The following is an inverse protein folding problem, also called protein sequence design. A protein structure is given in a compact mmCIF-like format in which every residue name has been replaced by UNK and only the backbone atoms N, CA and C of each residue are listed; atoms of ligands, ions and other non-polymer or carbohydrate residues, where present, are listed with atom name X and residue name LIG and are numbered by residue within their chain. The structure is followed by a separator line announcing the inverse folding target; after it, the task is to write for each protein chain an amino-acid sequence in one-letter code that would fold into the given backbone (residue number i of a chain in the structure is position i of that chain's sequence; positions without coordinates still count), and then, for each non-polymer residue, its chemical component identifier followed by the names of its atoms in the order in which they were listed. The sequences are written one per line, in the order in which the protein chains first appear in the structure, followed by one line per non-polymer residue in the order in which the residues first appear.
data_IF_666227851853
#
_entry.id   IF_666227851853
#
_cell.length_a   1.000
_cell.length_b   1.000
_cell.length_c   1.000
_cell.angle_alpha   90.00
_cell.angle_beta   90.00
_cell.angle_gamma   90.00
#
_symmetry.space_group_name_H-M   'P 1'
#
loop_
_entity.id
_entity.type
_entity.pdbx_description
1 polymer ?
#
# COMPACT_ATOMS: atom_id res chain seq x y z
N UNK A 1 -5.01 10.36 -11.28
CA UNK A 1 -4.82 11.15 -10.10
C UNK A 1 -3.19 11.73 -9.92
N UNK A 2 -3.04 12.66 -9.47
CA UNK A 2 -1.87 13.66 -9.03
C UNK A 2 -1.73 14.11 -8.08
N UNK A 3 -1.15 14.03 -7.64
CA UNK A 3 -0.18 14.45 -6.22
C UNK A 3 -0.36 13.91 -5.14
N UNK A 4 -0.62 14.38 -4.02
CA UNK A 4 -0.10 13.73 -2.50
C UNK A 4 -0.83 13.00 -2.32
N UNK A 5 -1.04 12.00 -1.52
CA UNK A 5 -2.43 11.65 -0.19
C UNK A 5 -1.71 10.87 0.50
N UNK A 6 -2.34 11.17 1.96
CA UNK A 6 -2.38 10.83 3.17
C UNK A 6 -3.17 9.81 3.24
N UNK A 7 -2.57 8.68 3.86
CA UNK A 7 -3.15 7.46 4.18
C UNK A 7 -2.73 7.12 5.81
N UNK A 8 -4.09 7.02 6.25
CA UNK A 8 -4.54 6.14 7.72
C UNK A 8 -5.06 5.31 7.70
N UNK A 9 -4.57 4.21 8.06
CA UNK A 9 -5.13 3.04 8.90
C UNK A 9 -5.23 2.83 10.26
N UNK A 10 -6.19 2.45 11.23
CA UNK A 10 -6.26 2.20 12.47
C UNK A 10 -6.86 1.05 12.97
N UNK A 11 -6.96 0.45 13.88
CA UNK A 11 -7.76 -0.56 14.90
C UNK A 11 -7.39 0.16 16.30
N UNK A 12 -8.14 -0.85 17.50
CA UNK A 12 -7.56 -0.66 18.42
C UNK A 12 -5.97 -1.03 18.85
N UNK A 13 -5.57 -1.75 18.14
CA UNK A 13 -3.70 -2.07 18.23
C UNK A 13 -2.53 -1.39 17.27
N UNK A 14 -2.84 -1.25 16.23
CA UNK A 14 -2.38 -0.89 15.13
C UNK A 14 -2.82 0.47 14.76
N UNK A 15 -1.82 1.29 14.53
CA UNK A 15 -1.76 2.50 13.54
C UNK A 15 -0.59 2.50 12.10
N UNK A 16 -1.26 2.99 11.01
CA UNK A 16 -0.02 3.19 10.34
C UNK A 16 -0.55 4.60 9.40
N UNK A 17 0.46 5.49 9.09
CA UNK A 17 0.22 6.47 9.00
C UNK A 17 1.47 6.98 7.66
N UNK A 18 0.85 7.88 6.65
CA UNK A 18 1.92 7.29 5.57
C UNK A 18 1.73 8.47 4.38
N UNK A 19 2.34 8.78 3.42
CA UNK A 19 2.09 10.01 2.52
C UNK A 19 2.38 8.99 0.64
N UNK A 20 1.52 9.10 -0.14
CA UNK A 20 1.87 8.63 -1.62
C UNK A 20 2.25 9.87 -2.44
N UNK A 21 3.47 9.71 -2.60
CA UNK A 21 3.10 10.75 -3.88
C UNK A 21 3.72 10.82 -4.98
N UNK A 22 3.73 9.87 -5.43
CA UNK A 22 3.74 8.91 -7.03
C UNK A 22 2.92 7.92 -7.42
N UNK A 23 2.70 7.70 -8.44
CA UNK A 23 1.46 6.57 -9.24
C UNK A 23 1.85 5.38 -8.74
N UNK A 24 3.69 5.05 -8.73
CA UNK A 24 4.03 3.60 -7.72
C UNK A 24 5.06 3.76 -6.72
N UNK A 25 4.46 3.09 -5.55
CA UNK A 25 5.31 3.22 -4.20
C UNK A 25 5.40 1.91 -3.90
N UNK A 26 6.71 1.17 -3.69
CA UNK A 26 6.84 -0.55 -3.60
C UNK A 26 7.32 -0.39 -1.47
N UNK A 27 7.09 -1.29 -1.16
CA UNK A 27 6.94 -1.35 0.40
C UNK A 27 7.60 -2.57 0.79
N UNK A 28 9.00 -2.44 0.93
CA UNK A 28 10.02 -3.28 1.41
C UNK A 28 10.00 -3.62 2.54
N UNK A 29 10.31 -4.43 2.75
CA UNK A 29 11.19 -5.14 4.46
C UNK A 29 10.95 -7.15 4.07
N UNK A 30 11.65 -7.51 5.68
CA UNK A 30 11.58 -8.78 5.93
C UNK A 30 9.91 -9.44 6.48
N UNK A 31 9.80 -10.56 6.55
CA UNK A 31 8.58 -11.24 6.97
C UNK A 31 8.52 -10.56 8.25
N UNK A 32 6.86 -10.47 9.21
CA UNK A 32 6.19 -9.63 10.04
C UNK A 32 6.57 -8.29 10.44
N UNK A 33 7.39 -7.07 9.64
CA UNK A 33 6.91 -5.64 9.51
C UNK A 33 5.79 -5.25 9.45
N UNK A 34 4.97 -5.91 9.54
CA UNK A 34 3.32 -5.19 9.61
C UNK A 34 3.00 -4.74 7.93
N UNK A 35 3.58 -5.22 7.23
CA UNK A 35 2.94 -4.97 5.42
C UNK A 35 1.65 -5.80 5.03
N UNK A 36 1.68 -7.45 5.63
CA UNK A 36 0.40 -8.42 5.01
C UNK A 36 -0.56 -7.47 6.74
N UNK A 37 -0.55 -7.29 7.65
CA UNK A 37 -1.44 -6.89 8.44
C UNK A 37 -1.89 -5.10 7.92
N UNK A 38 -1.10 -4.35 6.85
CA UNK A 38 -1.45 -3.30 6.54
C UNK A 38 -2.84 -3.76 5.52
N UNK A 39 -2.31 -4.49 4.74
CA UNK A 39 -3.42 -5.10 3.07
C UNK A 39 -4.68 -6.08 4.49
N UNK A 40 -4.86 -6.57 5.37
CA UNK A 40 -5.37 -7.64 5.74
C UNK A 40 -6.31 -5.81 6.94
N UNK A 41 -6.26 -5.13 7.15
CA UNK A 41 -6.85 -3.93 7.68
C UNK A 41 -7.28 -3.70 6.85
N UNK A 42 -6.75 -3.24 5.39
CA UNK A 42 -7.65 -2.53 4.63
C UNK A 42 -8.99 -3.79 3.67
N UNK A 43 -8.56 -5.01 3.51
CA UNK A 43 -9.53 -5.64 3.42
C UNK A 43 -10.41 -6.14 3.98
N UNK A 44 -10.50 -5.92 5.37
CA UNK A 44 -11.26 -5.99 6.64
C UNK A 44 -12.47 -4.71 6.41
N UNK A 45 -11.78 -3.24 6.51
CA UNK A 45 -12.54 -2.47 5.60
C UNK A 45 -13.31 -2.30 4.48
N UNK A 46 -13.04 -2.82 3.85
CA UNK A 46 -13.31 -2.82 2.18
C UNK A 46 -14.78 -3.66 2.23
N UNK A 47 -14.29 -5.06 3.48
CA UNK A 47 -15.89 -6.09 3.32
C UNK A 47 -16.78 -5.52 4.03
N UNK A 48 -16.51 -5.15 4.92
CA UNK A 48 -17.43 -4.90 6.76
C UNK A 48 -17.68 -3.24 7.04
N UNK A 49 -16.89 -2.29 6.52
CA UNK A 49 -16.85 -0.75 7.10
C UNK A 49 -16.80 -0.55 8.42
N UNK A 50 -17.07 0.11 9.03
CA UNK A 50 -16.86 0.68 9.96
C UNK A 50 -17.30 -0.83 11.09
N UNK A 51 -17.69 -1.16 10.57
CA UNK A 51 -17.69 -3.09 11.20
C UNK A 51 -16.78 -3.50 11.85
N UNK A 52 -15.87 -3.48 10.92
CA UNK A 52 -14.40 -4.33 10.96
C UNK A 52 -13.52 -3.58 12.10
N UNK A 53 -14.01 -2.70 12.63
CA UNK A 53 -13.50 -2.10 13.94
C UNK A 53 -12.26 -1.08 13.07
N UNK A 54 -11.97 -1.17 12.15
CA UNK A 54 -10.46 -0.94 11.53
C UNK A 54 -11.80 1.01 10.71
N UNK A 55 -10.41 1.86 11.09
CA UNK A 55 -10.93 3.54 10.62
C UNK A 55 -9.69 3.10 9.48
N UNK A 56 -10.19 3.90 8.30
CA UNK A 56 -9.66 4.12 6.80
C UNK A 56 -9.61 5.60 6.57
N UNK A 57 -8.59 6.23 6.64
CA UNK A 57 -9.12 7.77 6.05
C UNK A 57 -8.18 8.09 4.87
N UNK A 58 -8.49 8.37 3.94
CA UNK A 58 -7.93 9.42 2.77
C UNK A 58 -8.89 9.39 2.11
N UNK A 59 -8.48 11.11 0.82
CA UNK A 59 -9.19 11.50 0.34
C UNK A 59 -9.30 11.34 -1.29
N UNK A 60 -9.14 9.57 -1.32
CA UNK A 60 -9.39 9.06 -2.34
C UNK A 60 -9.66 7.45 -1.97
N UNK A 61 -10.55 6.59 -2.86
CA UNK A 61 -10.52 4.97 -1.97
C UNK A 61 -8.93 4.44 -2.10
N UNK A 62 -9.17 3.52 -0.75
CA UNK A 62 -8.21 2.68 -0.67
C UNK A 62 -8.48 1.43 -0.70
N UNK A 63 -8.15 0.54 -2.26
CA UNK A 63 -8.61 -0.45 -2.54
C UNK A 63 -7.62 -2.00 -2.59
N UNK A 64 -7.79 -2.67 -2.12
CA UNK A 64 -6.74 -3.97 -2.09
C UNK A 64 -7.58 -4.65 -3.23
N UNK A 65 -6.35 -4.91 -4.20
CA UNK A 65 -6.60 -6.01 -5.15
C UNK A 65 -5.58 -7.48 -5.20
N UNK A 66 -5.97 -8.73 -5.81
CA UNK A 66 -5.84 -9.61 -5.81
C UNK A 66 -6.08 -10.81 -6.49
N UNK A 67 -5.61 -11.96 -7.07
CA UNK A 67 -6.13 -13.22 -7.42
C UNK A 67 -5.81 -13.53 -8.97
N UNK A 68 -6.86 -14.11 -9.73
CA UNK A 68 -6.35 -14.54 -10.85
C UNK A 68 -7.26 -12.98 -11.75
N UNK A 69 -8.63 -12.29 -11.37
CA UNK A 69 -9.01 -11.70 -11.79
C UNK A 69 -8.83 -10.43 -11.82
N UNK A 70 -7.83 -10.18 -11.36
CA UNK A 70 -7.05 -8.73 -10.95
C UNK A 70 -6.94 -7.66 -11.92
N UNK A 71 -6.97 -8.33 -13.35
CA UNK A 71 -7.10 -7.63 -14.86
C UNK A 71 -8.40 -6.78 -14.57
N UNK A 72 -9.48 -7.78 -14.84
CA UNK A 72 -11.27 -7.50 -14.92
C UNK A 72 -11.51 -6.76 -13.62
N UNK A 73 -10.86 -6.89 -12.30
CA UNK A 73 -10.91 -6.03 -11.33
C UNK A 73 -10.45 -4.17 -11.39
N UNK A 74 -9.47 -4.42 -12.19
CA UNK A 74 -8.81 -3.18 -12.32
C UNK A 74 -9.29 -1.92 -13.45
N UNK A 75 -10.00 -2.66 -14.26
CA UNK A 75 -10.71 -1.87 -15.23
C UNK A 75 -12.00 -1.29 -14.89
N UNK A 76 -12.34 -1.24 -13.56
CA UNK A 76 -13.25 -0.70 -12.95
C UNK A 76 -12.63 0.22 -11.89
N UNK A 77 -11.94 0.10 -11.51
CA UNK A 77 -10.80 1.11 -9.78
C UNK A 77 -10.22 2.01 -10.94
N UNK A 78 -11.08 3.34 -10.37
CA UNK A 78 -10.63 4.45 -10.92
C UNK A 78 -10.78 5.70 -9.64
N UNK A 79 -9.37 6.72 -9.89
CA UNK A 79 -8.94 7.51 -8.90
C UNK A 79 -8.70 7.32 -7.71
N UNK A 80 -8.05 6.07 -7.42
CA UNK A 80 -7.73 5.24 -6.59
C UNK A 80 -6.37 4.74 -5.95
N UNK A 81 -6.43 4.90 -4.75
CA UNK A 81 -4.89 3.84 -4.45
C UNK A 81 -5.12 2.29 -3.82
N UNK A 82 -4.38 1.92 -5.17
CA UNK A 82 -4.42 0.17 -5.03
C UNK A 82 -3.25 -0.63 -4.64
N UNK A 83 -3.57 -1.57 -3.50
CA UNK A 83 -2.41 -1.77 -2.68
C UNK A 83 -2.74 -3.26 -3.43
N UNK A 84 -1.69 -3.75 -3.37
CA UNK A 84 -1.37 -5.96 -4.16
C UNK A 84 -0.27 -6.35 -2.96
N UNK A 85 -0.33 -7.30 -2.83
CA UNK A 85 0.36 -8.03 -2.05
C UNK A 85 1.32 -8.74 -2.48
N UNK A 86 2.51 -9.34 -2.46
CA UNK A 86 3.78 -9.69 -3.33
C UNK A 86 3.55 -11.51 -3.77
N UNK A 87 2.31 -11.10 -2.76
CA UNK A 87 1.87 -13.41 -3.37
C UNK A 87 1.46 -13.51 -4.85
N UNK A 88 0.68 -12.21 -5.13
CA UNK A 88 0.31 -11.87 -6.47
C UNK A 88 1.31 -11.80 -7.50
N UNK A 89 1.83 -13.09 -8.14
CA UNK A 89 2.44 -13.41 -9.46
C UNK A 89 2.49 -12.32 -10.47
N UNK A 90 1.35 -12.10 -10.73
CA UNK A 90 0.93 -10.99 -11.69
C UNK A 90 1.70 -9.55 -11.63
N UNK A 91 2.13 -9.19 -10.62
CA UNK A 91 2.94 -7.87 -10.22
C UNK A 91 3.89 -7.61 -11.07
N UNK A 92 4.50 -9.37 -11.32
CA UNK A 92 5.76 -8.83 -12.59
C UNK A 92 5.99 -9.51 -13.90
N UNK A 93 4.58 -9.37 -14.22
CA UNK A 93 4.02 -9.33 -15.78
C UNK A 93 4.23 -8.14 -16.39
N UNK A 94 4.38 -8.30 -17.61
CA UNK A 94 4.00 -7.30 -18.93
C UNK A 94 2.73 -6.12 -19.06
N UNK A 95 1.84 -7.21 -18.96
CA UNK A 95 0.50 -6.99 -18.51
C UNK A 95 0.11 -6.27 -17.65
N UNK A 96 0.47 -6.50 -16.47
CA UNK A 96 0.33 -5.82 -15.06
C UNK A 96 0.77 -4.53 -15.55
N UNK A 97 2.05 -4.33 -16.25
CA UNK A 97 3.07 -3.05 -16.90
C UNK A 97 2.17 -1.82 -17.68
N UNK A 98 1.89 -2.82 -18.48
CA UNK A 98 0.88 -2.05 -19.13
C UNK A 98 -0.22 -1.42 -18.37
N UNK A 99 -1.23 -2.23 -17.59
CA UNK A 99 -2.12 -1.52 -17.07
C UNK A 99 -2.08 -0.72 -15.91
N UNK A 100 -0.73 -0.63 -15.40
CA UNK A 100 -0.56 0.00 -14.41
C UNK A 100 -0.26 1.61 -15.16
N UNK A 101 0.64 1.27 -16.10
CA UNK A 101 1.04 2.75 -17.31
C UNK A 101 -0.46 3.64 -17.80
N UNK A 102 -1.60 2.96 -18.24
CA UNK A 102 -2.59 3.19 -18.71
C UNK A 102 -3.34 3.44 -17.40
N UNK A 103 -3.36 3.32 -16.46
CA UNK A 103 -4.31 2.99 -15.24
C UNK A 103 -4.14 4.95 -14.62
N UNK A 104 -5.21 5.56 -14.31
CA UNK A 104 -5.17 7.00 -13.24
C UNK A 104 -4.93 6.33 -11.99
N UNK A 105 -4.85 5.34 -11.24
CA UNK A 105 -4.74 4.97 -10.09
C UNK A 105 -3.18 5.06 -9.64
N UNK A 106 -3.18 5.28 -7.95
CA UNK A 106 -1.45 5.16 -7.71
C UNK A 106 -1.64 3.67 -6.88
N UNK A 107 -0.58 3.13 -7.22
CA UNK A 107 -0.61 1.67 -6.77
C UNK A 107 0.57 1.74 -6.07
N UNK A 108 0.02 1.00 -4.53
CA UNK A 108 1.24 0.61 -3.39
C UNK A 108 1.56 -0.84 -3.38
N UNK A 109 2.57 -1.60 -3.76
CA UNK A 109 2.68 -2.85 -3.98
C UNK A 109 3.62 -3.41 -3.09
N UNK A 110 3.09 -4.18 -1.68
CA UNK A 110 4.33 -5.00 -1.10
C UNK A 110 4.78 -6.04 -2.29
N UNK A 111 6.33 -6.26 -2.17
CA UNK A 111 7.47 -7.13 -2.40
C UNK A 111 8.91 -7.11 -2.13
N UNK A 112 9.40 -8.22 -1.89
CA UNK A 112 11.33 -7.80 -1.69
C UNK A 112 11.24 -8.03 -2.95
N UNK A 113 10.89 -8.46 -4.08
CA UNK A 113 11.45 -8.53 -5.65
C UNK A 113 11.49 -7.23 -6.25
N UNK A 114 13.01 -6.94 -7.11
CA UNK A 114 12.75 -5.71 -8.26
C UNK A 114 11.44 -6.08 -8.93
N UNK A 115 10.80 -5.00 -9.45
CA UNK A 115 10.12 -4.93 -10.58
C UNK A 115 10.01 -4.10 -11.64
N UNK A 116 11.03 -4.70 -12.28
CA UNK A 116 11.63 -4.21 -13.40
C UNK A 116 11.17 -3.68 -14.87
N UNK A 117 9.70 -4.09 -14.73
CA UNK A 117 8.57 -3.93 -15.69
C UNK A 117 8.22 -2.45 -15.03
N UNK A 118 8.55 -2.29 -13.82
CA UNK A 118 7.52 -0.85 -13.67
C UNK A 118 8.51 0.63 -13.62
N UNK A 119 7.89 1.48 -14.22
CA UNK A 119 8.79 3.09 -13.51
C UNK A 119 8.69 3.30 -12.26
N UNK A 120 9.02 2.55 -11.10
CA UNK A 120 8.65 3.17 -10.28
C UNK A 120 10.17 4.00 -9.85
N UNK A 121 10.21 5.00 -8.94
CA UNK A 121 11.73 5.66 -8.09
C UNK A 121 12.30 4.74 -7.09
N UNK A 122 13.14 4.55 -7.13
CA UNK A 122 14.54 4.26 -5.68
C UNK A 122 14.27 4.96 -4.79
N UNK A 123 13.02 6.39 -5.04
CA UNK A 123 12.92 7.37 -4.02
C UNK A 123 11.56 6.59 -3.42
N UNK A 124 10.96 6.10 -3.90
CA UNK A 124 9.64 5.19 -3.15
C UNK A 124 9.27 4.16 -2.97
N UNK A 125 10.94 3.60 -2.98
CA UNK A 125 10.90 2.49 -2.12
C UNK A 125 10.79 2.68 -0.37
N UNK A 126 10.52 2.45 0.28
CA UNK A 126 9.82 2.34 1.79
C UNK A 126 10.09 1.25 2.47
N UNK A 127 9.55 1.18 3.96
CA UNK A 127 10.16 0.18 4.66
C UNK A 127 8.91 0.48 5.54
N UNK A 128 8.45 -0.46 6.61
CA UNK A 128 7.20 -0.68 7.59
C UNK A 128 8.09 -0.58 9.09
N UNK A 129 8.11 0.41 10.02
CA UNK A 129 9.02 0.27 11.39
C UNK A 129 7.72 1.02 12.26
N UNK A 130 8.07 0.01 13.73
CA UNK A 130 7.44 0.83 14.81
C UNK A 130 7.84 2.04 15.09
N UNK A 131 7.32 3.17 14.77
CA UNK A 131 7.86 4.66 15.91
C UNK A 131 7.48 4.88 16.84
N UNK A 132 8.86 5.28 17.83
CA UNK A 132 8.87 5.57 19.22
C UNK A 132 8.05 7.06 19.13
N UNK A 133 7.50 7.25 18.74
CA UNK A 133 7.27 8.74 18.26
C UNK A 133 5.84 9.16 19.94
N UNK A 134 5.30 8.05 20.07
CA UNK A 134 4.39 8.08 21.39
C UNK A 134 4.72 7.17 22.14
N UNK A 135 6.33 7.16 23.11
CA UNK A 135 6.36 6.10 24.27
C UNK A 135 4.90 6.25 25.48
N UNK A 136 4.60 4.88 25.31
CA UNK A 136 3.46 5.21 26.31
C UNK A 136 1.89 4.83 26.13
N UNK A 137 2.06 4.45 24.85
CA UNK A 137 0.16 4.57 23.98
C UNK A 137 0.25 2.91 23.87
N UNK A 138 -1.36 2.48 24.10
CA UNK A 138 -1.13 1.15 24.25
C UNK A 138 -1.40 0.67 22.54
N UNK A 139 -1.22 1.54 21.85
CA UNK A 139 -1.52 1.41 20.16
C UNK A 139 0.05 1.46 19.89
N UNK A 140 0.36 0.35 19.00
CA UNK A 140 1.69 0.64 18.38
C UNK A 140 1.34 1.20 16.70
N UNK A 141 2.25 2.23 16.15
CA UNK A 141 2.54 3.37 15.44
C UNK A 141 3.27 2.87 14.80
N UNK A 142 2.99 3.06 13.58
CA UNK A 142 4.19 2.40 12.37
C UNK A 142 4.09 3.29 11.00
N UNK A 143 5.55 3.42 10.52
CA UNK A 143 5.85 4.46 9.63
C UNK A 143 6.39 3.91 8.93
N UNK A 144 6.09 5.11 7.76
CA UNK A 144 7.38 4.43 6.56
C UNK A 144 8.24 5.03 6.20
N UNK A 145 9.67 4.49 5.73
CA UNK A 145 10.78 5.05 6.19
C UNK A 145 11.29 4.82 4.60
N UNK A 146 11.63 5.46 4.35
CA UNK A 146 12.85 5.23 2.38
C UNK A 146 13.95 4.80 2.68
N UNK A 147 14.58 4.43 1.86
CA UNK A 147 15.65 3.27 1.78
C UNK A 147 16.49 4.43 0.80
N UNK A 148 16.41 5.28 0.45
CA UNK A 148 17.16 5.95 -0.41
C UNK A 148 17.73 7.21 0.25
N UNK A 149 17.59 7.19 1.48
CA UNK A 149 17.53 8.41 2.56
C UNK A 149 18.65 8.05 3.50
N UNK A 150 19.50 6.93 3.48
CA UNK A 150 20.93 6.95 4.09
C UNK A 150 22.12 6.93 2.53
N UNK A 151 22.96 8.14 2.62
CA UNK A 151 23.74 8.96 2.14
C UNK A 151 24.73 9.82 3.60
#
# INVERSE_FOLDING_TARGET
MKGKYSVFVQNNRLRYEFTISRNITIIRGDSATGKTTLLDLLNAYDRDGDSSGVLVKCDVPCVVIGGQRWEENLQFIHNSIVFIDECNRFIKSEDFAVRVKESDNYFVIVTRDDLPNLPYSVKEIYGIRESGKYAGLKQVYNEFYCFAGKN
#
